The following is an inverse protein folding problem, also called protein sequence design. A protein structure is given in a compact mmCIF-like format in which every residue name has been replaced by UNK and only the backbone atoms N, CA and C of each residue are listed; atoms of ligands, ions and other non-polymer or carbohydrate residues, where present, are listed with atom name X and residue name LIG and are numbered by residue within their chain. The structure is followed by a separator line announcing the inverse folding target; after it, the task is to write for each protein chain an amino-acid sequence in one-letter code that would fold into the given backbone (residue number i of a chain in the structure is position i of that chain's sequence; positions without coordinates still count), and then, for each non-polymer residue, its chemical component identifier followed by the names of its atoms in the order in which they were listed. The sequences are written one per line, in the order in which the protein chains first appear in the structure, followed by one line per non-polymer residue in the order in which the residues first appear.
data_IF_691996526551
#
_entry.id   IF_691996526551
#
_cell.length_a   1.000
_cell.length_b   1.000
_cell.length_c   1.000
_cell.angle_alpha   90.00
_cell.angle_beta   90.00
_cell.angle_gamma   90.00
#
_symmetry.space_group_name_H-M   'P 1'
#
loop_
_entity.id
_entity.type
_entity.pdbx_description
1 polymer ?
#
# COMPACT_ATOMS: atom_id res chain seq x y z
N UNK A 1 14.24 -2.69 -20.38
CA UNK A 1 13.38 -2.50 -19.28
C UNK A 1 12.24 -3.03 -20.70
N UNK A 2 12.07 -1.77 -21.65
CA UNK A 2 11.38 -1.83 -22.62
C UNK A 2 10.48 -2.91 -23.28
N UNK A 3 11.28 -4.14 -23.54
CA UNK A 3 10.71 -5.29 -23.73
C UNK A 3 9.87 -5.40 -22.87
N UNK A 4 9.97 -5.63 -21.42
CA UNK A 4 9.45 -6.40 -19.80
C UNK A 4 8.11 -5.43 -20.30
N UNK A 5 8.52 -4.38 -20.57
CA UNK A 5 6.94 -3.06 -20.24
C UNK A 5 6.05 -3.66 -21.81
N UNK A 6 6.05 -3.93 -22.33
CA UNK A 6 5.32 -4.25 -23.77
C UNK A 6 4.77 -5.68 -23.47
N UNK A 7 5.32 -6.49 -22.91
CA UNK A 7 4.62 -8.00 -22.29
C UNK A 7 4.07 -7.72 -21.64
N UNK A 8 3.95 -6.56 -20.55
CA UNK A 8 3.45 -6.17 -19.13
C UNK A 8 2.10 -5.68 -20.06
N UNK A 9 2.35 -4.52 -20.80
CA UNK A 9 1.20 -4.26 -21.45
C UNK A 9 -0.15 -5.10 -22.58
N UNK A 10 0.51 -6.09 -23.01
CA UNK A 10 0.32 -7.30 -23.86
C UNK A 10 -0.55 -8.34 -22.69
N UNK A 11 -0.14 -7.82 -20.91
CA UNK A 11 -1.25 -9.13 -20.65
C UNK A 11 -2.43 -8.69 -20.16
N UNK A 12 -3.31 -9.19 -20.21
CA UNK A 12 -5.04 -9.08 -19.89
C UNK A 12 -5.17 -9.24 -18.66
N UNK A 13 -4.14 -9.78 -17.95
CA UNK A 13 -4.38 -9.97 -16.52
C UNK A 13 -3.78 -8.88 -15.42
N UNK A 14 -3.21 -7.80 -16.46
CA UNK A 14 -2.66 -6.53 -16.03
C UNK A 14 -3.73 -5.50 -15.72
N UNK A 15 -4.29 -5.65 -16.74
CA UNK A 15 -5.96 -4.66 -16.99
C UNK A 15 -7.14 -5.28 -15.92
N UNK A 16 -7.08 -6.44 -15.44
CA UNK A 16 -7.93 -6.82 -14.36
C UNK A 16 -7.47 -6.53 -13.12
N UNK A 17 -6.07 -6.83 -13.24
CA UNK A 17 -5.36 -6.38 -11.45
C UNK A 17 -5.90 -4.80 -11.17
N UNK A 18 -5.46 -4.38 -12.41
CA UNK A 18 -5.51 -2.48 -12.25
C UNK A 18 -7.37 -2.32 -11.94
N UNK A 19 -8.19 -2.86 -13.03
CA UNK A 19 -9.51 -2.64 -12.51
C UNK A 19 -9.73 -2.69 -11.38
N UNK A 20 -9.13 -4.09 -10.57
CA UNK A 20 -9.84 -4.26 -9.69
C UNK A 20 -9.01 -3.41 -8.62
N UNK A 21 -7.95 -3.43 -8.60
CA UNK A 21 -7.15 -2.08 -7.83
C UNK A 21 -8.13 -0.83 -7.58
N UNK A 22 -8.69 -0.17 -8.65
CA UNK A 22 -9.21 0.99 -9.36
C UNK A 22 -10.73 0.93 -8.43
N UNK A 23 -11.21 -0.06 -8.44
CA UNK A 23 -12.52 -0.11 -8.37
C UNK A 23 -12.52 -0.02 -6.65
N UNK A 24 -11.70 -0.64 -6.14
CA UNK A 24 -11.50 -0.58 -4.29
C UNK A 24 -11.54 0.53 -4.39
N UNK A 25 -10.30 1.72 -4.68
CA UNK A 25 -10.26 2.78 -4.93
C UNK A 25 -11.32 3.71 -4.95
N UNK A 26 -11.87 3.51 -6.20
CA UNK A 26 -13.19 4.34 -6.07
C UNK A 26 -14.34 4.39 -5.08
N UNK A 27 -14.45 2.78 -4.68
CA UNK A 27 -15.39 2.60 -3.88
C UNK A 27 -15.06 3.20 -2.79
N UNK A 28 -14.15 2.84 -2.06
CA UNK A 28 -13.85 3.68 -0.73
C UNK A 28 -13.51 5.32 -1.11
N UNK A 29 -13.42 5.62 -2.34
CA UNK A 29 -13.69 7.26 -2.48
C UNK A 29 -15.03 7.83 -2.06
N UNK A 30 -16.04 7.09 -2.63
CA UNK A 30 -17.16 7.13 -2.71
C UNK A 30 -17.76 7.02 -0.93
N UNK A 31 -17.83 6.25 -0.37
CA UNK A 31 -17.53 5.30 0.62
C UNK A 31 -17.22 6.69 2.00
N UNK A 32 -16.08 7.14 1.26
CA UNK A 32 -15.39 8.06 2.53
C UNK A 32 -15.79 9.61 2.33
N UNK A 33 -16.11 10.20 1.21
CA UNK A 33 -16.89 11.27 0.35
C UNK A 33 -17.81 11.15 1.65
N UNK A 34 -19.03 10.00 1.26
CA UNK A 34 -20.44 10.14 2.69
C UNK A 34 -20.00 9.60 3.59
N UNK A 35 -19.40 9.38 4.26
CA UNK A 35 -18.82 9.40 5.33
C UNK A 35 -18.16 11.07 6.18
N UNK A 36 -17.55 11.18 5.21
CA UNK A 36 -16.75 13.10 5.35
C UNK A 36 -18.59 14.21 5.74
N UNK A 37 -19.31 13.70 4.83
CA UNK A 37 -20.79 14.54 4.53
C UNK A 37 -20.98 14.33 5.79
N UNK A 38 -21.67 12.96 6.25
CA UNK A 38 -22.01 12.96 7.30
C UNK A 38 -21.64 12.96 8.95
N UNK A 39 -19.78 13.24 9.22
CA UNK A 39 -19.67 13.67 9.74
C UNK A 39 -19.39 15.00 9.96
N UNK A 40 -19.48 15.81 9.13
CA UNK A 40 -19.77 17.19 8.63
C UNK A 40 -21.04 17.24 9.53
N UNK A 41 -21.88 16.95 9.23
CA UNK A 41 -23.72 16.85 10.09
C UNK A 41 -23.91 16.82 10.78
N UNK A 42 -23.33 15.76 11.45
CA UNK A 42 -22.92 15.49 13.16
C UNK A 42 -22.18 16.23 13.80
N UNK A 43 -20.97 17.16 13.25
CA UNK A 43 -20.09 17.70 14.12
C UNK A 43 -21.08 19.39 13.98
N UNK A 44 -21.58 19.72 12.93
CA UNK A 44 -22.71 20.89 13.03
C UNK A 44 -24.08 20.49 13.86
N UNK A 45 -24.83 19.67 14.08
CA UNK A 45 -25.52 19.47 15.29
C UNK A 45 -24.95 19.31 16.52
N UNK A 46 -23.80 19.10 16.92
CA UNK A 46 -23.41 18.69 18.43
C UNK A 46 -22.29 19.82 18.55
N UNK A 47 -21.55 20.28 17.83
CA UNK A 47 -20.38 21.28 18.26
C UNK A 47 -20.87 22.38 17.62
N UNK A 48 -21.86 23.14 17.01
CA UNK A 48 -22.01 24.14 16.55
C UNK A 48 -21.56 25.87 16.39
N UNK A 49 -21.39 25.90 18.22
CA UNK A 49 -20.22 26.72 18.55
C UNK A 49 -18.95 26.89 18.29
N UNK A 50 -18.36 25.42 18.26
CA UNK A 50 -17.07 25.75 17.88
C UNK A 50 -16.35 25.57 16.50
N UNK A 51 -16.03 26.51 16.14
CA UNK A 51 -15.61 26.48 14.48
C UNK A 51 -14.12 25.51 14.21
N UNK A 52 -13.38 25.63 15.49
CA UNK A 52 -12.06 25.11 15.73
C UNK A 52 -12.62 23.20 15.10
N UNK A 53 -13.69 22.46 15.72
CA UNK A 53 -14.05 21.18 15.31
C UNK A 53 -13.80 21.05 14.03
N UNK A 54 -14.46 21.62 12.97
CA UNK A 54 -14.99 22.07 11.72
C UNK A 54 -13.84 22.00 10.79
N UNK A 55 -12.76 22.64 11.87
CA UNK A 55 -11.40 22.85 11.08
C UNK A 55 -10.68 21.44 11.07
N UNK A 56 -11.07 20.31 11.90
CA UNK A 56 -10.23 18.63 11.87
C UNK A 56 -10.96 18.68 11.49
N UNK A 57 -12.30 18.76 10.72
CA UNK A 57 -12.65 17.63 9.63
C UNK A 57 -12.03 17.82 7.98
N UNK A 58 -11.24 16.88 7.59
CA UNK A 58 -11.24 16.45 6.28
C UNK A 58 -11.33 15.19 5.18
N UNK A 59 -12.12 15.38 4.37
CA UNK A 59 -12.31 14.28 3.50
C UNK A 59 -11.11 13.34 3.53
N UNK A 60 -9.86 13.98 3.64
CA UNK A 60 -8.54 12.85 3.56
C UNK A 60 -8.70 12.16 4.71
N UNK A 61 -9.19 12.31 5.83
CA UNK A 61 -9.27 11.29 7.04
C UNK A 61 -10.08 10.43 6.85
N UNK A 62 -11.23 10.88 6.04
CA UNK A 62 -12.03 9.68 6.21
C UNK A 62 -12.28 8.58 4.74
N UNK A 63 -11.35 9.17 3.34
CA UNK A 63 -10.57 7.99 2.43
C UNK A 63 -9.94 7.25 2.76
N UNK A 64 -8.83 8.12 2.96
CA UNK A 64 -7.23 7.93 3.42
C UNK A 64 -6.93 6.60 4.55
N UNK A 65 -8.29 6.93 5.39
CA UNK A 65 -8.49 5.72 6.88
C UNK A 65 -6.91 7.15 7.50
N UNK A 66 -6.96 8.61 7.92
CA UNK A 66 -6.49 8.73 8.61
C UNK A 66 -7.23 9.03 10.20
N UNK A 67 -8.46 9.33 9.99
CA UNK A 67 -9.31 9.10 11.14
C UNK A 67 -9.06 8.42 12.03
N UNK A 68 -8.99 8.42 13.19
CA UNK A 68 -8.48 7.39 14.26
C UNK A 68 -9.86 6.04 14.69
N UNK A 69 -10.81 6.46 14.81
CA UNK A 69 -11.96 5.79 14.83
C UNK A 69 -13.00 5.52 13.35
N UNK A 70 -12.76 6.26 12.32
CA UNK A 70 -13.43 5.86 10.62
C UNK A 70 -13.10 4.70 9.75
N UNK A 71 -13.79 3.45 10.12
CA UNK A 71 -12.94 2.29 9.19
C UNK A 71 -13.15 2.40 8.27
N UNK A 72 -12.37 2.80 7.05
CA UNK A 72 -13.30 2.39 5.38
C UNK A 72 -12.98 0.83 5.66
N UNK A 73 -13.87 0.55 5.14
CA UNK A 73 -13.71 -0.92 4.97
C UNK A 73 -13.45 -1.45 3.37
N UNK A 74 -13.23 -0.23 2.36
CA UNK A 74 -12.95 -0.55 1.01
C UNK A 74 -11.07 0.06 1.03
N UNK A 75 -10.85 0.95 2.02
CA UNK A 75 -9.20 1.54 1.49
C UNK A 75 -8.70 0.16 2.56
N UNK A 76 -9.36 -0.46 3.47
CA UNK A 76 -8.78 -1.32 4.36
C UNK A 76 -8.39 -2.93 3.44
N UNK A 77 -9.25 -3.08 2.98
CA UNK A 77 -9.35 -3.93 1.88
C UNK A 77 -8.53 -4.04 0.56
N UNK A 78 -8.21 -3.36 0.12
CA UNK A 78 -7.21 -2.39 -0.61
C UNK A 78 -5.77 -2.99 -0.25
N UNK A 79 -5.40 -2.27 1.25
CA UNK A 79 -4.38 -3.04 2.07
C UNK A 79 -3.84 -3.95 2.35
N UNK A 80 -5.49 -4.94 2.38
CA UNK A 80 -5.39 -6.18 2.17
C UNK A 80 -4.98 -7.10 1.27
N UNK A 81 -5.76 -6.73 0.16
CA UNK A 81 -5.39 -7.67 -1.33
C UNK A 81 -4.42 -7.03 -1.94
N UNK A 82 -3.43 -5.72 -1.79
CA UNK A 82 -2.70 -5.69 -2.74
C UNK A 82 -1.70 -6.95 -3.26
N UNK A 83 -0.90 -7.44 -2.02
CA UNK A 83 -0.26 -8.51 -2.62
C UNK A 83 -0.58 -9.73 -3.48
N UNK A 84 -1.36 -9.77 -3.38
CA UNK A 84 -2.87 -10.92 -4.27
C UNK A 84 -2.98 -9.94 -5.86
N UNK A 85 -3.61 -8.76 -5.87
CA UNK A 85 -3.36 -8.60 -6.97
C UNK A 85 -2.53 -8.13 -7.59
N UNK A 86 -1.31 -7.78 -7.19
CA UNK A 86 -0.11 -7.27 -7.99
C UNK A 86 0.89 -8.20 -8.27
N UNK A 87 0.44 -9.72 -7.40
CA UNK A 87 0.96 -10.68 -8.09
C UNK A 87 0.15 -11.46 -9.55
N UNK A 88 -0.69 -11.56 -9.87
CA UNK A 88 -1.80 -11.57 -10.64
C UNK A 88 -1.19 -11.12 -12.09
N UNK A 89 -0.56 -9.87 -12.28
CA UNK A 89 0.13 -9.62 -13.56
C UNK A 89 1.46 -9.65 -13.94
N UNK A 90 2.12 -9.87 -12.77
CA UNK A 90 3.64 -9.45 -12.32
C UNK A 90 4.54 -10.72 -12.00
N UNK A 91 3.39 -11.44 -11.12
CA UNK A 91 4.16 -12.79 -10.80
C UNK A 91 4.03 -14.09 -12.36
N UNK A 92 2.67 -14.27 -12.49
CA UNK A 92 2.41 -14.85 -13.93
C UNK A 92 3.07 -14.34 -15.07
N UNK A 93 4.03 -13.32 -15.27
CA UNK A 93 5.01 -12.73 -16.27
C UNK A 93 5.76 -13.80 -16.33
N UNK A 94 6.12 -14.42 -15.26
CA UNK A 94 7.30 -15.59 -15.25
C UNK A 94 6.61 -16.73 -15.66
N UNK A 95 5.97 -17.63 -14.71
CA UNK A 95 5.56 -18.64 -15.31
C UNK A 95 4.97 -18.56 -16.75
N UNK A 96 4.46 -17.62 -17.17
CA UNK A 96 4.01 -17.79 -18.68
C UNK A 96 5.40 -17.91 -19.92
N UNK A 97 6.51 -16.90 -19.41
CA UNK A 97 8.01 -17.07 -19.89
C UNK A 97 8.53 -18.52 -20.56
N UNK A 98 8.29 -18.76 -18.79
CA UNK A 98 8.59 -20.28 -18.65
C UNK A 98 7.69 -21.40 -19.97
N UNK A 99 6.52 -21.66 -19.83
CA UNK A 99 6.22 -22.33 -20.34
C UNK A 99 6.28 -21.95 -22.22
N UNK A 100 6.31 -20.48 -22.40
CA UNK A 100 6.36 -20.62 -23.72
C UNK A 100 7.88 -20.96 -24.63
N UNK A 101 8.98 -21.17 -23.89
CA UNK A 101 10.49 -21.05 -23.96
C UNK A 101 11.10 -19.77 -24.30
N UNK A 102 10.57 -18.75 -23.72
CA UNK A 102 10.82 -16.97 -23.62
C UNK A 102 12.32 -16.92 -22.99
N UNK A 103 12.11 -17.88 -21.78
CA UNK A 103 13.31 -17.80 -21.08
C UNK A 103 14.83 -18.20 -21.73
N UNK A 104 14.53 -19.07 -22.85
CA UNK A 104 15.12 -19.80 -23.70
C UNK A 104 15.86 -18.97 -24.55
N UNK A 105 14.88 -18.26 -25.21
CA UNK A 105 15.44 -17.49 -26.21
C UNK A 105 16.03 -16.11 -25.65
N UNK A 106 15.32 -15.33 -24.57
CA UNK A 106 16.28 -14.03 -23.66
C UNK A 106 17.95 -14.77 -23.40
N UNK A 107 17.90 -15.88 -22.72
CA UNK A 107 19.43 -16.64 -22.64
C UNK A 107 20.48 -16.48 -23.38
N UNK A 108 19.46 -17.08 -24.71
CA UNK A 108 20.56 -17.13 -25.75
C UNK A 108 21.67 -15.43 -26.31
N UNK A 109 20.86 -14.45 -25.83
CA UNK A 109 20.89 -13.12 -26.14
C UNK A 109 21.98 -12.49 -24.88
N UNK A 110 21.48 -12.79 -23.72
CA UNK A 110 21.88 -12.47 -23.03
C UNK A 110 22.11 -13.25 -21.67
N UNK A 111 23.41 -13.02 -20.84
CA UNK A 111 23.79 -13.86 -19.82
C UNK A 111 22.95 -13.99 -18.88
N UNK A 112 22.43 -15.02 -18.19
CA UNK A 112 21.93 -15.03 -16.99
C UNK A 112 21.03 -14.31 -15.89
N UNK A 113 22.45 -14.11 -15.46
CA UNK A 113 22.53 -13.44 -14.35
C UNK A 113 22.17 -11.98 -14.65
N UNK A 114 22.36 -11.44 -16.07
CA UNK A 114 21.81 -10.67 -16.34
C UNK A 114 20.68 -10.01 -16.35
N UNK A 115 20.07 -10.97 -17.28
CA UNK A 115 18.27 -11.35 -17.32
C UNK A 115 17.84 -11.42 -15.91
N UNK A 116 18.19 -12.37 -14.87
CA UNK A 116 17.36 -12.86 -13.51
C UNK A 116 17.36 -10.96 -13.01
N UNK A 117 18.69 -10.18 -13.03
CA UNK A 117 18.28 -9.17 -12.29
C UNK A 117 17.29 -8.49 -12.81
N UNK A 118 17.67 -7.97 -14.25
CA UNK A 118 16.40 -7.31 -14.88
C UNK A 118 15.00 -7.51 -14.75
N UNK A 119 14.83 -8.50 -14.34
CA UNK A 119 13.24 -9.13 -14.57
C UNK A 119 13.05 -8.98 -12.88
N UNK A 120 14.05 -8.94 -11.78
CA UNK A 120 13.80 -8.56 -10.83
C UNK A 120 13.35 -7.09 -10.42
N UNK A 121 14.33 -6.27 -10.82
CA UNK A 121 14.76 -4.93 -10.46
C UNK A 121 13.01 -4.53 -11.79
N UNK A 122 12.23 -4.90 -12.77
CA UNK A 122 11.47 -4.79 -13.27
C UNK A 122 10.02 -4.60 -13.10
N UNK A 123 9.82 -6.41 -12.23
CA UNK A 123 8.79 -6.35 -11.59
C UNK A 123 8.62 -5.74 -10.29
N UNK A 124 9.91 -5.12 -9.44
CA UNK A 124 9.93 -4.44 -8.30
C UNK A 124 9.15 -3.06 -8.73
N UNK A 125 10.28 -2.64 -9.16
CA UNK A 125 9.83 -0.96 -9.68
C UNK A 125 8.19 -0.75 -10.27
N UNK A 126 7.74 -2.31 -11.54
CA UNK A 126 6.05 -2.31 -11.68
C UNK A 126 5.36 -2.72 -10.40
N UNK A 127 5.41 -3.27 -9.26
CA UNK A 127 4.66 -3.34 -8.48
C UNK A 127 4.34 -2.17 -7.34
N UNK A 128 5.80 -1.47 -7.84
CA UNK A 128 5.68 -0.43 -6.50
C UNK A 128 4.88 0.80 -7.26
N UNK A 129 4.90 1.06 -8.67
CA UNK A 129 4.05 1.90 -9.83
C UNK A 129 2.38 1.57 -9.48
N UNK A 130 2.40 0.32 -9.74
CA UNK A 130 0.98 -0.39 -9.86
C UNK A 130 0.15 -0.52 -8.50
N UNK A 131 0.60 -0.55 -7.26
CA UNK A 131 0.11 -0.34 -5.95
C UNK A 131 -0.03 1.60 -6.12
N UNK A 132 0.99 2.60 -6.39
CA UNK A 132 0.80 4.16 -6.05
C UNK A 132 -0.18 4.23 -6.82
N UNK A 133 -0.01 3.71 -8.34
CA UNK A 133 -1.33 4.88 -9.36
C UNK A 133 -2.53 5.02 -8.35
N UNK A 134 -2.96 3.99 -8.24
CA UNK A 134 -4.83 3.90 -8.21
C UNK A 134 -4.90 5.07 -6.72
N UNK A 135 -3.82 4.58 -6.03
CA UNK A 135 -3.78 5.75 -4.46
C UNK A 135 -3.90 7.20 -4.43
N UNK A 136 -2.74 7.62 -5.76
CA UNK A 136 -3.04 9.11 -5.77
C UNK A 136 -3.78 9.17 -6.72
N UNK A 137 -5.08 8.29 -7.71
CA UNK A 137 -5.71 8.56 -8.30
C UNK A 137 -7.21 9.09 -7.28
N UNK A 138 -7.24 8.37 -6.44
CA UNK A 138 -8.32 8.59 -5.34
C UNK A 138 -7.92 9.53 -4.31
N UNK A 139 -6.73 10.24 -4.66
CA UNK A 139 -6.40 11.40 -3.57
C UNK A 139 -6.98 12.49 -4.54
N UNK A 140 -7.07 12.71 -6.10
CA UNK A 140 -7.22 13.77 -6.74
C UNK A 140 -9.14 13.38 -7.26
N UNK A 141 -9.22 12.11 -7.23
CA UNK A 141 -10.77 12.29 -7.08
C UNK A 141 -11.59 12.73 -6.18
N UNK A 142 -11.34 12.40 -4.57
CA UNK A 142 -11.68 13.01 -3.83
C UNK A 142 -11.69 14.56 -3.26
N UNK A 143 -10.80 14.80 -4.32
CA UNK A 143 -10.48 16.58 -4.13
C UNK A 143 -11.33 17.16 -5.02
N UNK A 144 -11.75 16.03 -6.14
CA UNK A 144 -12.77 16.73 -7.38
C UNK A 144 -14.19 16.64 -6.77
N UNK A 145 -14.60 15.44 -6.06
CA UNK A 145 -15.82 15.54 -5.57
C UNK A 145 -16.14 16.12 -4.29
N UNK A 146 -15.41 16.67 -3.38
CA UNK A 146 -15.37 17.46 -1.83
C UNK A 146 -15.47 18.37 -2.54
N UNK A 147 -14.78 19.10 -3.73
CA UNK A 147 -13.87 20.54 -4.32
C UNK A 147 -13.21 21.01 -3.00
N UNK A 148 -12.88 20.37 -2.18
CA UNK A 148 -11.41 20.86 -1.21
C UNK A 148 -10.28 20.45 -1.75
N UNK A 149 -9.14 21.32 -2.09
CA UNK A 149 -8.02 21.54 -2.82
C UNK A 149 -6.88 22.05 -1.46
N UNK A 150 -7.50 23.10 -0.47
CA UNK A 150 -6.71 24.06 0.17
C UNK A 150 -6.93 23.25 1.79
N UNK A 151 -6.20 22.71 2.13
CA UNK A 151 -5.91 22.14 3.44
C UNK A 151 -4.92 22.89 4.50
N UNK A 152 -4.85 24.15 4.30
CA UNK A 152 -4.42 24.81 5.46
C UNK A 152 -5.34 24.93 6.62
N UNK A 153 -6.41 25.11 6.94
CA UNK A 153 -6.94 25.30 8.01
C UNK A 153 -6.97 24.04 8.83
N UNK A 154 -6.86 22.91 7.93
CA UNK A 154 -6.89 21.59 8.62
C UNK A 154 -5.24 21.41 9.24
N UNK A 155 -4.32 21.65 8.57
CA UNK A 155 -2.92 21.60 9.06
C UNK A 155 -3.07 22.70 10.02
N UNK A 156 -3.26 23.88 9.78
CA UNK A 156 -3.22 24.81 11.18
C UNK A 156 -3.66 24.10 12.65
N UNK A 157 -5.01 23.73 12.25
CA UNK A 157 -5.95 23.36 13.75
C UNK A 157 -4.75 21.75 14.14
N UNK A 158 -4.62 21.57 12.89
CA UNK A 158 -3.61 19.78 13.68
C UNK A 158 -2.76 20.17 14.43
N UNK A 159 -2.11 21.30 14.46
CA UNK A 159 -0.85 22.30 14.69
C UNK A 159 -0.91 22.54 15.93
N UNK A 160 -2.08 22.81 16.67
CA UNK A 160 -2.79 23.53 17.44
C UNK A 160 -2.84 22.58 18.34
N UNK A 161 -3.74 20.91 18.04
CA UNK A 161 -3.86 20.01 18.60
C UNK A 161 -2.84 19.61 19.27
N UNK A 162 -1.41 19.46 18.48
CA UNK A 162 -0.33 18.80 18.86
C UNK A 162 -0.14 19.89 20.36
N UNK A 163 0.07 20.99 19.83
CA UNK A 163 0.42 22.11 20.95
C UNK A 163 -0.38 21.93 22.16
N UNK A 164 -1.43 20.92 22.29
CA UNK A 164 -2.25 21.50 23.40
C UNK A 164 -2.95 22.65 23.03
N UNK A 165 -3.00 23.83 22.44
CA UNK A 165 -3.72 24.95 22.63
C UNK A 165 -4.72 25.21 21.72
N UNK A 166 -5.43 23.78 21.17
CA UNK A 166 -6.40 24.07 20.52
C UNK A 166 -7.49 24.06 21.58
N UNK A 167 -8.40 24.83 21.50
CA UNK A 167 -9.62 25.02 22.43
C UNK A 167 -11.13 23.82 22.15
N UNK A 168 -10.47 22.82 22.63
CA UNK A 168 -11.80 21.65 22.32
C UNK A 168 -12.68 20.93 23.15
N UNK A 169 -14.23 21.23 23.24
CA UNK A 169 -15.16 20.77 23.68
C UNK A 169 -14.82 19.42 24.46
N UNK A 170 -14.71 18.70 24.14
CA UNK A 170 -14.19 17.56 24.88
C UNK A 170 -12.97 16.68 24.20
N UNK A 171 -12.40 15.71 25.38
CA UNK A 171 -11.28 14.75 24.99
C UNK A 171 -11.73 13.69 23.71
N UNK A 172 -12.60 13.84 23.41
CA UNK A 172 -12.98 13.02 21.93
C UNK A 172 -12.42 12.52 20.70
N UNK A 173 -11.52 14.30 20.95
CA UNK A 173 -10.64 14.45 19.40
C UNK A 173 -9.14 13.86 19.79
N UNK A 174 -8.61 13.40 20.78
CA UNK A 174 -7.36 12.82 21.36
C UNK A 174 -7.07 11.78 20.22
N UNK A 175 -8.01 11.05 19.97
CA UNK A 175 -7.45 9.75 19.00
C UNK A 175 -6.98 10.71 17.27
N UNK A 176 -7.04 11.36 17.24
CA UNK A 176 -6.75 11.66 15.74
C UNK A 176 -5.06 12.76 15.79
N UNK A 177 -4.43 12.39 17.34
CA UNK A 177 -3.61 12.49 17.42
C UNK A 177 -2.63 11.35 16.62
N UNK A 178 -1.69 11.31 15.28
CA UNK A 178 -0.60 10.89 15.27
C UNK A 178 0.73 10.78 16.02
N UNK A 179 1.05 9.44 16.13
CA UNK A 179 2.37 9.21 16.34
C UNK A 179 3.93 9.26 15.39
N UNK A 180 3.48 8.45 14.59
CA UNK A 180 4.26 8.66 13.66
C UNK A 180 4.16 9.46 11.88
N UNK A 181 5.43 10.54 11.89
CA UNK A 181 4.75 11.37 10.52
C UNK A 181 4.05 12.60 11.10
N UNK A 182 4.24 13.02 12.21
CA UNK A 182 3.38 14.08 12.84
C UNK A 182 3.49 15.27 12.46
N UNK A 183 4.44 15.75 12.11
CA UNK A 183 5.78 15.54 11.39
C UNK A 183 5.12 16.50 10.12
N UNK A 184 4.91 15.38 9.67
CA UNK A 184 4.33 15.91 7.56
C UNK A 184 2.26 16.33 8.13
N UNK A 185 1.56 15.64 8.58
CA UNK A 185 0.57 16.57 8.61
C UNK A 185 0.38 17.82 9.16
N UNK A 186 1.57 18.37 10.30
CA UNK A 186 1.29 20.06 10.37
C UNK A 186 1.50 20.79 9.55
N UNK A 187 2.21 20.32 8.13
CA UNK A 187 2.85 20.69 6.93
C UNK A 187 1.13 20.58 5.61
N UNK A 188 0.94 19.40 5.78
CA UNK A 188 -0.04 19.05 5.03
C UNK A 188 -0.61 17.37 4.77
N UNK A 189 -1.69 17.16 4.64
CA UNK A 189 -2.34 15.57 4.36
C UNK A 189 -1.36 15.36 3.49
N UNK A 190 -1.37 15.57 2.33
CA UNK A 190 -1.07 15.24 1.00
C UNK A 190 0.38 14.68 1.33
N UNK A 191 1.54 15.76 2.09
CA UNK A 191 2.93 14.78 2.02
C UNK A 191 2.82 13.78 3.05
N UNK A 192 2.13 13.81 4.44
CA UNK A 192 1.76 12.35 5.19
C UNK A 192 1.15 11.62 4.00
N UNK A 193 0.38 11.40 3.21
CA UNK A 193 -0.93 10.31 2.61
C UNK A 193 0.27 9.69 1.56
N UNK A 194 1.10 10.66 0.61
CA UNK A 194 2.51 10.02 0.11
C UNK A 194 3.83 9.38 0.46
N UNK A 195 3.64 9.78 1.76
CA UNK A 195 4.83 8.96 2.55
C UNK A 195 4.29 7.48 2.68
N UNK A 196 3.31 7.77 3.15
CA UNK A 196 2.46 6.20 3.57
C UNK A 196 2.38 5.35 1.82
N UNK A 197 2.10 5.91 0.76
CA UNK A 197 2.00 5.56 -0.36
C UNK A 197 3.34 4.89 -0.61
N UNK A 198 4.07 5.85 -0.65
CA UNK A 198 5.65 5.43 -0.92
C UNK A 198 6.01 4.31 -0.40
N UNK A 199 5.86 3.81 0.84
CA UNK A 199 5.96 2.71 2.46
C UNK A 199 5.62 1.69 1.54
N UNK A 200 4.16 1.90 1.47
CA UNK A 200 2.86 0.47 1.11
C UNK A 200 3.79 -0.23 -0.46
N UNK A 201 4.14 0.95 -1.30
CA UNK A 201 4.68 0.18 -2.67
C UNK A 201 6.18 0.17 -2.91
N UNK A 202 6.97 0.38 -1.86
CA UNK A 202 7.89 -0.68 -1.13
C UNK A 202 7.81 -1.98 -0.44
N UNK A 203 6.69 -1.76 0.42
CA UNK A 203 6.18 -3.66 0.43
C UNK A 203 5.78 -4.07 -0.10
N UNK A 204 4.63 -3.55 -1.38
CA UNK A 204 4.52 -4.07 -1.85
C UNK A 204 4.84 -4.85 -3.18
N UNK A 205 6.40 -3.92 -2.99
CA UNK A 205 7.20 -4.46 -4.36
C UNK A 205 8.13 -5.43 -3.81
N UNK A 206 8.29 -5.69 -2.69
CA UNK A 206 9.00 -6.89 -1.85
C UNK A 206 8.04 -8.32 -1.64
N UNK A 207 6.80 -8.07 -1.59
CA UNK A 207 5.77 -8.73 -1.56
C UNK A 207 5.66 -9.70 -3.00
N UNK A 208 5.56 -8.99 -3.84
CA UNK A 208 5.38 -9.19 -4.95
C UNK A 208 6.99 -10.42 -5.59
N UNK A 209 8.00 -9.47 -4.95
CA UNK A 209 9.48 -10.05 -5.40
C UNK A 209 9.66 -11.71 -4.85
N UNK A 210 8.96 -11.72 -3.64
CA UNK A 210 8.65 -12.62 -3.21
C UNK A 210 8.09 -14.39 -3.76
N UNK A 211 7.01 -13.67 -4.41
CA UNK A 211 6.53 -14.59 -5.43
C UNK A 211 7.37 -14.71 -6.68
N UNK A 212 7.80 -13.93 -7.31
CA UNK A 212 8.69 -14.17 -8.22
C UNK A 212 9.83 -14.92 -7.94
N UNK A 213 10.63 -15.33 -6.62
CA UNK A 213 11.33 -16.13 -6.39
C UNK A 213 10.50 -17.39 -6.02
N UNK A 214 9.35 -17.66 -5.34
CA UNK A 214 8.92 -18.75 -5.18
C UNK A 214 8.44 -19.37 -6.88
N UNK A 215 7.83 -18.41 -7.71
CA UNK A 215 7.81 -18.73 -9.32
C UNK A 215 9.29 -19.64 -9.81
N UNK A 216 10.16 -19.31 -9.16
CA UNK A 216 11.70 -20.23 -9.80
C UNK A 216 10.99 -21.49 -9.54
N UNK A 217 10.78 -21.98 -7.91
CA UNK A 217 10.85 -23.06 -7.03
C UNK A 217 9.53 -23.62 -7.18
N UNK A 218 8.51 -23.52 -7.44
CA UNK A 218 7.64 -23.89 -7.74
C UNK A 218 6.85 -24.44 -9.01
N UNK A 219 5.64 -25.12 -9.16
CA UNK A 219 5.56 -25.32 -10.94
C UNK A 219 3.92 -25.03 -10.80
N UNK A 220 3.79 -25.13 -9.78
CA UNK A 220 1.75 -24.80 -9.66
C UNK A 220 1.92 -23.39 -9.82
N UNK A 221 1.37 -23.00 -11.03
CA UNK A 221 0.56 -21.45 -11.26
C UNK A 221 -0.14 -20.56 -10.11
N UNK A 222 -1.41 -21.66 -9.68
CA UNK A 222 -2.16 -20.97 -8.77
C UNK A 222 -1.64 -20.55 -7.65
N UNK A 223 -0.54 -21.73 -7.22
CA UNK A 223 -0.11 -21.83 -5.38
C UNK A 223 0.97 -20.27 -5.50
N UNK A 224 1.88 -20.32 -6.72
CA UNK A 224 2.81 -19.23 -6.71
C UNK A 224 2.24 -18.11 -6.84
N UNK A 225 1.25 -17.72 -7.50
CA UNK A 225 0.30 -16.31 -7.83
C UNK A 225 -0.23 -15.73 -6.07
N UNK A 226 -0.33 -17.02 -5.63
CA UNK A 226 -0.97 -16.85 -3.93
C UNK A 226 -0.25 -16.39 -3.14
N UNK A 227 1.05 -17.17 -3.42
CA UNK A 227 2.33 -17.03 -2.02
C UNK A 227 2.30 -15.76 -1.81
N UNK A 228 2.13 -14.35 -2.35
CA UNK A 228 2.33 -13.32 -1.67
C UNK A 228 1.48 -12.80 -0.71
N UNK A 229 0.39 -13.09 -0.52
CA UNK A 229 -0.76 -13.33 -0.12
C UNK A 229 -0.84 -13.82 0.86
N UNK A 230 -0.60 -15.09 1.20
CA UNK A 230 -0.11 -16.31 1.89
C UNK A 230 1.19 -15.65 2.92
N UNK A 231 2.06 -15.32 2.41
CA UNK A 231 2.97 -14.77 3.24
C UNK A 231 2.46 -13.93 3.88
N UNK A 232 2.11 -12.60 3.49
CA UNK A 232 1.36 -11.47 4.02
C UNK A 232 0.76 -11.56 5.61
N UNK A 233 -0.02 -12.48 4.94
CA UNK A 233 -1.07 -12.87 5.61
C UNK A 233 -0.78 -14.07 7.39
N UNK A 234 0.01 -14.99 6.85
CA UNK A 234 0.59 -15.98 7.94
C UNK A 234 1.79 -14.78 8.80
N UNK A 235 2.18 -13.39 8.10
CA UNK A 235 3.10 -12.87 9.38
C UNK A 235 2.14 -11.97 9.88
N UNK A 236 1.23 -11.41 9.61
CA UNK A 236 -0.19 -10.99 10.00
C UNK A 236 -0.74 -12.13 10.96
N UNK A 237 -1.17 -13.01 11.06
CA UNK A 237 -1.73 -14.48 12.09
C UNK A 237 -0.64 -14.59 13.08
N UNK A 238 0.51 -14.54 12.63
CA UNK A 238 1.75 -15.32 13.88
C UNK A 238 2.09 -13.95 14.44
N UNK A 239 1.97 -13.02 14.42
CA UNK A 239 2.10 -11.58 14.86
C UNK A 239 1.10 -11.21 15.72
N UNK A 240 0.11 -11.57 15.71
CA UNK A 240 -1.39 -11.59 16.25
C UNK A 240 -0.90 -12.69 17.39
N UNK A 241 -1.03 -13.53 17.27
CA UNK A 241 -0.95 -14.77 18.20
C UNK A 241 0.00 -13.98 19.29
N UNK A 242 1.61 -13.87 18.95
CA UNK A 242 2.30 -13.18 20.04
C UNK A 242 2.44 -11.74 20.60
N UNK A 243 0.88 -11.26 19.84
CA UNK A 243 0.16 -9.83 20.60
C UNK A 243 1.22 -8.81 20.26
N UNK A 244 2.26 -9.01 19.00
CA UNK A 244 3.17 -7.73 18.53
C UNK A 244 2.80 -7.03 17.11
N UNK A 245 1.21 -6.51 17.46
CA UNK A 245 0.96 -6.37 16.41
C UNK A 245 1.76 -4.97 15.25
N UNK A 246 2.44 -4.21 16.57
CA UNK A 246 3.53 -3.11 16.13
C UNK A 246 4.30 -3.25 14.98
N UNK A 247 4.42 -4.80 14.94
CA UNK A 247 5.80 -5.13 13.93
C UNK A 247 4.98 -5.51 12.62
N UNK A 248 3.48 -5.46 12.79
CA UNK A 248 3.42 -6.37 11.44
C UNK A 248 2.63 -5.42 10.25
N UNK A 249 3.03 -5.70 8.74
CA UNK A 249 2.83 -4.33 7.84
C UNK A 249 1.71 -4.31 7.39
N UNK A 250 0.46 -4.76 8.07
CA UNK A 250 -0.94 -4.46 7.84
C UNK A 250 -1.54 -3.53 8.71
N UNK A 251 -0.92 -3.11 9.68
CA UNK A 251 -1.48 -2.84 10.72
C UNK A 251 -0.08 -0.99 10.57
N UNK A 252 0.95 -1.04 10.54
CA UNK A 252 1.66 -0.11 10.23
C UNK A 252 1.63 0.70 8.48
N UNK A 253 1.00 -0.15 7.45
CA UNK A 253 1.15 0.26 6.42
C UNK A 253 -0.30 1.33 6.16
N UNK A 254 -1.33 1.24 7.29
CA UNK A 254 -2.25 2.32 7.32
C UNK A 254 -2.19 3.50 7.88
N UNK A 255 -2.56 4.32 7.17
CA UNK A 255 -2.62 5.70 7.70
C UNK A 255 -2.67 6.48 9.11
N UNK A 256 -4.26 4.98 9.15
CA UNK A 256 -4.61 5.51 10.68
C UNK A 256 -4.04 5.18 11.70
N UNK A 257 -2.44 4.88 11.47
CA UNK A 257 -2.81 3.98 12.62
C UNK A 257 -3.00 3.31 13.69
N UNK A 258 -3.74 1.83 13.38
CA UNK A 258 -5.11 1.65 14.33
C UNK A 258 -4.44 0.97 15.99
N UNK A 259 -2.98 0.85 15.88
CA UNK A 259 -2.74 -0.09 16.97
C UNK A 259 -1.07 1.20 17.60
N UNK A 260 -1.17 0.78 18.99
CA UNK A 260 -0.10 1.70 19.69
C UNK A 260 1.21 0.39 19.44
N UNK A 261 2.06 1.94 19.87
CA UNK A 261 3.60 1.62 19.99
C UNK A 261 4.21 1.41 18.66
N UNK A 262 3.69 1.67 17.63
CA UNK A 262 4.20 1.99 16.16
C UNK A 262 5.16 3.05 16.66
N UNK A 263 6.62 2.41 15.44
CA UNK A 263 7.59 3.03 15.82
C UNK A 263 8.59 2.85 14.17
N UNK A 264 9.26 4.20 14.00
CA UNK A 264 9.97 4.24 12.47
C UNK A 264 10.96 3.15 12.23
N UNK A 265 11.76 2.61 13.42
CA UNK A 265 12.74 1.30 13.34
C UNK A 265 12.49 -0.21 13.25
N UNK A 266 11.10 -0.19 13.45
CA UNK A 266 10.41 -1.49 13.34
C UNK A 266 10.18 -1.66 12.07
N UNK A 267 9.30 -0.49 11.24
CA UNK A 267 9.36 -0.62 9.66
C UNK A 267 10.55 -0.53 8.92
N UNK A 268 11.73 -0.02 9.58
CA UNK A 268 12.63 -0.12 8.59
C UNK A 268 13.04 -1.27 8.63
N UNK A 269 13.46 -2.27 9.82
CA UNK A 269 13.69 -3.56 9.80
C UNK A 269 13.17 -4.26 9.16
N UNK A 270 11.69 -4.22 9.17
CA UNK A 270 10.55 -5.49 8.63
C UNK A 270 11.38 -5.15 7.04
N UNK A 271 11.45 -3.78 6.89
CA UNK A 271 11.64 -4.02 5.15
C UNK A 271 12.77 -4.25 4.89
N UNK A 272 13.87 -4.19 5.81
CA UNK A 272 14.79 -4.58 5.39
C UNK A 272 15.23 -6.11 5.27
N UNK A 273 14.53 -6.88 5.93
CA UNK A 273 14.50 -8.10 6.73
C UNK A 273 13.50 -8.67 5.22
N UNK A 274 12.54 -8.49 4.96
CA UNK A 274 11.46 -8.67 3.73
C UNK A 274 12.45 -8.70 2.29
N UNK A 275 13.21 -7.67 2.33
CA UNK A 275 13.97 -7.55 0.86
C UNK A 275 15.22 -8.75 1.08
N UNK A 276 15.97 -8.87 2.25
CA UNK A 276 16.80 -9.58 2.33
C UNK A 276 15.84 -11.30 1.96
N UNK A 277 15.07 -11.09 2.26
CA UNK A 277 14.57 -12.70 1.90
C UNK A 277 14.04 -12.78 0.36
N UNK A 278 13.61 -11.70 -0.04
CA UNK A 278 13.25 -11.48 -1.14
C UNK A 278 14.63 -11.88 -2.38
N UNK A 279 15.06 -11.33 -2.08
CA UNK A 279 17.12 -11.71 -2.70
C UNK A 279 17.21 -12.39 -2.67
N UNK A 280 16.95 -13.32 -1.31
CA UNK A 280 17.37 -14.60 -0.93
C UNK A 280 17.23 -15.72 -1.49
N UNK A 281 15.70 -15.61 -1.55
CA UNK A 281 14.58 -16.41 -1.69
C UNK A 281 14.87 -16.65 -3.71
N UNK A 282 14.92 -15.50 -4.43
CA UNK A 282 15.07 -15.13 -5.46
C UNK A 282 16.32 -15.41 -6.12
N UNK A 283 17.41 -15.46 -5.22
CA UNK A 283 18.42 -16.07 -5.85
C UNK A 283 18.82 -17.47 -5.55
N UNK A 284 18.62 -18.05 -4.61
CA UNK A 284 18.56 -19.17 -4.50
C UNK A 284 17.77 -20.36 -5.85
N UNK A 285 16.40 -19.56 -5.91
CA UNK A 285 15.47 -19.82 -6.98
C UNK A 285 16.25 -20.17 -8.39
N UNK A 286 16.83 -18.91 -8.57
CA UNK A 286 17.86 -18.83 -9.76
C UNK A 286 18.79 -19.83 -9.97
N UNK A 287 19.57 -20.26 -8.80
CA UNK A 287 20.69 -21.30 -9.04
C UNK A 287 20.06 -22.76 -9.40
N UNK A 288 18.64 -22.98 -8.36
CA UNK A 288 18.08 -24.35 -8.40
C UNK A 288 17.60 -24.04 -9.89
N UNK A 289 17.28 -23.13 -10.75
CA UNK A 289 16.58 -23.49 -11.82
C UNK A 289 17.26 -24.36 -13.26
N UNK A 290 16.88 -25.66 -12.93
CA UNK A 290 17.39 -26.14 -14.26
C UNK A 290 16.91 -25.45 -15.54
N UNK A 291 17.27 -24.19 -15.96
CA UNK A 291 17.56 -23.17 -17.07
C UNK A 291 18.56 -23.86 -18.07
N UNK A 292 18.88 -24.48 -18.01
CA UNK A 292 20.34 -24.78 -18.94
C UNK A 292 20.08 -26.77 -19.56
N UNK A 293 20.03 -26.08 -20.70
CA UNK A 293 20.74 -27.57 -21.70
C UNK A 293 21.07 -28.32 -20.76
#
# INVERSE_FOLDING_TARGET
MDIELRKLLKNKNLYISTACLLLLVIGAVVLGVKDYRENVQLLERIYHDNPNVFALASPHLEWVGLGGFHFNVLSSLYYFLFPLLLSIPLVDSMDRERKSGNVHYQLTRMGRGAYYRRKFMFTYISAFFLFLLPLVLGVVLVNLLTNHWDYSSYSQAYRQLIAGTLPLPDNSFAGEKKTLFSSLLEISPYWYALVYYVIGGLFASGYVCLGLGCSLLLKNRYLITLMPQIIYMLCWAVLTIIGQLAWDPFNFLLPSQPVEGLSYWKMAIVFVLQLLIAVGVFSYGVKKSEDVL
#
